data_IF_876636298168
#
_entry.id   IF_876636298168
#
_cell.length_a   1.000
_cell.length_b   1.000
_cell.length_c   1.000
_cell.angle_alpha   90.00
_cell.angle_beta   90.00
_cell.angle_gamma   90.00
#
_symmetry.space_group_name_H-M   'P 1'
#
loop_
_entity.id
_entity.type
_entity.pdbx_description
1 polymer ?
#
# COMPACT_ATOMS: atom_id res chain seq x y z
N UNK A 1 4.88 -11.30 13.71
CA UNK A 1 3.74 -11.29 13.09
C UNK A 1 4.20 -11.30 11.45
N UNK A 2 2.88 -12.41 10.84
CA UNK A 2 2.98 -12.55 9.25
C UNK A 2 2.04 -11.95 8.71
N UNK A 3 2.55 -11.19 7.66
CA UNK A 3 1.48 -10.53 6.39
C UNK A 3 0.93 -11.82 5.50
N UNK A 4 -0.26 -12.06 5.72
CA UNK A 4 -0.66 -13.32 4.21
C UNK A 4 -1.51 -12.71 3.34
N UNK A 5 -1.47 -11.93 3.30
CA UNK A 5 -2.99 -10.77 2.72
C UNK A 5 -2.78 -9.65 2.63
N UNK A 6 -2.73 -8.50 1.30
CA UNK A 6 -2.78 -7.07 1.79
C UNK A 6 -3.84 -6.29 0.32
N UNK A 7 -4.33 -6.16 0.61
CA UNK A 7 -5.36 -5.24 -0.27
C UNK A 7 -5.42 -3.95 -0.07
N UNK A 8 -5.68 -2.97 -1.09
CA UNK A 8 -6.19 -1.68 -1.17
C UNK A 8 -7.10 -1.70 -2.14
N UNK A 9 -8.03 -0.38 -1.38
CA UNK A 9 -8.67 0.05 -2.39
C UNK A 9 -8.63 1.92 -2.51
N UNK A 10 -8.27 2.61 -3.41
CA UNK A 10 -8.13 3.67 -3.72
C UNK A 10 -6.92 4.17 -2.80
N UNK A 11 -5.59 3.51 -2.60
CA UNK A 11 -4.84 3.68 -2.30
C UNK A 11 -3.76 4.53 -3.43
N UNK A 12 -3.33 5.80 -3.33
CA UNK A 12 -2.20 6.57 -4.18
C UNK A 12 -2.68 6.26 -5.32
N UNK A 13 -1.37 5.38 -6.32
CA UNK A 13 -1.82 4.94 -7.62
C UNK A 13 -2.20 3.42 -7.79
N UNK A 14 -2.82 2.82 -6.58
CA UNK A 14 -4.11 1.66 -6.89
C UNK A 14 -5.03 1.94 -7.23
N UNK A 15 -5.70 1.69 -7.77
CA UNK A 15 -7.81 1.76 -7.94
C UNK A 15 -7.88 0.35 -6.89
N UNK A 16 -8.09 -1.00 -7.05
CA UNK A 16 -8.09 -1.56 -6.05
C UNK A 16 -7.19 -2.76 -6.15
N UNK A 17 -6.17 -3.83 -5.43
CA UNK A 17 -5.31 -4.69 -5.60
C UNK A 17 -5.73 -5.90 -4.48
N UNK A 18 -5.65 -6.74 -4.33
CA UNK A 18 -5.24 -7.85 -3.40
C UNK A 18 -4.18 -8.78 -3.87
N UNK A 19 -3.08 -9.05 -3.24
CA UNK A 19 -2.16 -9.97 -3.03
C UNK A 19 -1.83 -10.86 -1.88
N UNK A 20 -1.79 -11.84 -2.59
CA UNK A 20 -1.71 -13.28 -1.23
C UNK A 20 -0.09 -13.21 -1.07
N UNK A 21 0.59 -13.02 0.17
CA UNK A 21 1.82 -12.47 0.29
C UNK A 21 2.61 -13.88 0.66
N UNK A 22 4.00 -14.26 -0.47
CA UNK A 22 4.57 -15.20 0.06
C UNK A 22 4.84 -15.72 1.70
N UNK A 23 5.05 -16.89 2.08
CA UNK A 23 5.39 -16.72 3.49
C UNK A 23 7.10 -16.31 3.50
N UNK A 24 7.70 -16.53 2.76
CA UNK A 24 9.09 -16.63 3.20
C UNK A 24 9.64 -15.05 2.22
N UNK A 25 9.66 -14.64 0.86
CA UNK A 25 10.44 -13.85 0.27
C UNK A 25 9.82 -13.26 -0.58
N UNK A 26 9.14 -12.19 -0.89
CA UNK A 26 7.79 -11.06 -1.52
C UNK A 26 9.11 -10.42 -2.88
N UNK A 27 9.08 -10.25 -4.03
CA UNK A 27 9.95 -9.80 -4.94
C UNK A 27 9.03 -8.81 -5.98
N UNK A 28 9.15 -7.30 -5.50
CA UNK A 28 8.19 -6.42 -6.11
C UNK A 28 9.08 -6.20 -7.65
N UNK A 29 8.91 -6.28 -8.82
CA UNK A 29 9.21 -6.12 -9.80
C UNK A 29 8.57 -5.19 -10.40
N UNK A 30 9.10 -4.22 -11.38
CA UNK A 30 8.94 -3.45 -12.10
C UNK A 30 9.19 -2.09 -12.09
N UNK A 31 9.44 -1.46 -13.25
CA UNK A 31 9.93 0.10 -14.10
C UNK A 31 9.69 1.04 -12.42
N UNK A 32 10.32 1.94 -12.51
CA UNK A 32 10.35 3.34 -11.90
C UNK A 32 8.97 3.93 -11.81
N UNK A 33 8.45 4.62 -10.37
CA UNK A 33 7.38 5.26 -10.23
C UNK A 33 6.39 4.51 -10.63
N UNK A 34 5.88 3.10 -10.77
CA UNK A 34 5.09 2.01 -10.83
C UNK A 34 4.52 1.44 -9.33
N UNK A 35 4.42 2.14 -8.38
CA UNK A 35 3.85 2.44 -6.62
C UNK A 35 4.39 1.05 -6.49
N UNK A 36 5.71 0.02 -6.61
CA UNK A 36 6.24 -0.34 -5.39
C UNK A 36 6.70 -0.04 -4.03
N UNK A 37 6.97 1.40 -4.24
CA UNK A 37 7.28 1.58 -2.64
C UNK A 37 6.23 2.20 -2.28
N UNK A 38 4.87 2.49 -3.40
CA UNK A 38 3.67 3.01 -2.40
C UNK A 38 2.82 1.20 -1.48
N UNK A 39 3.26 0.47 -1.99
CA UNK A 39 3.35 -1.39 -1.45
C UNK A 39 3.84 -1.07 0.15
N UNK A 40 5.03 -1.13 -0.02
CA UNK A 40 5.88 -1.36 0.86
C UNK A 40 5.25 0.18 1.85
N UNK A 41 4.88 1.41 1.33
CA UNK A 41 4.45 2.35 2.53
C UNK A 41 3.11 1.52 3.22
N UNK A 42 2.30 1.12 1.85
CA UNK A 42 0.88 0.61 2.88
C UNK A 42 0.87 -0.45 4.21
N UNK A 43 2.61 -1.18 4.26
CA UNK A 43 2.75 -1.95 5.24
C UNK A 43 3.24 -0.84 6.50
N UNK A 44 4.37 -0.18 5.71
CA UNK A 44 4.39 0.84 7.12
C UNK A 44 3.08 1.74 7.63
N UNK A 45 2.19 2.07 6.97
CA UNK A 45 0.85 2.40 7.50
C UNK A 45 0.38 1.17 8.18
N UNK A 46 -0.25 0.52 7.98
CA UNK A 46 -0.44 -0.61 8.63
C UNK A 46 -0.22 -1.15 10.07
N UNK A 47 1.31 -0.92 10.10
CA UNK A 47 1.95 -1.88 11.68
C UNK A 47 2.47 -0.05 12.21
N UNK A 48 1.89 1.25 12.08
CA UNK A 48 2.44 2.41 12.34
C UNK A 48 1.00 3.47 12.60
N UNK A 49 0.49 2.97 11.93
CA UNK A 49 -1.09 4.30 11.62
C UNK A 49 -0.39 5.21 11.06
N UNK A 50 0.55 5.37 10.38
CA UNK A 50 1.07 6.82 9.75
C UNK A 50 1.79 6.18 8.71
N UNK A 51 2.11 7.70 7.65
CA UNK A 51 2.85 6.80 6.36
C UNK A 51 4.43 7.48 6.97
N UNK A 52 5.08 6.68 6.13
CA UNK A 52 6.69 7.21 5.93
C UNK A 52 6.77 8.43 5.27
N UNK A 53 6.17 8.75 4.40
CA UNK A 53 6.73 10.12 3.54
C UNK A 53 6.46 11.06 4.00
N UNK A 54 4.77 11.38 4.32
CA UNK A 54 4.07 12.85 4.63
C UNK A 54 3.42 12.26 6.07
N UNK A 55 2.78 13.53 6.71
CA UNK A 55 2.12 13.29 7.72
C UNK A 55 0.60 13.82 7.54
N UNK A 56 0.05 14.30 5.96
CA UNK A 56 -0.91 14.20 5.28
C UNK A 56 -1.35 13.14 4.77
N UNK A 57 -2.34 12.83 5.64
CA UNK A 57 -3.52 11.25 5.04
C UNK A 57 -3.97 11.15 3.90
N UNK A 58 -4.33 12.69 3.46
CA UNK A 58 -5.28 13.02 2.44
C UNK A 58 -4.16 12.66 0.61
N UNK A 59 -2.90 12.34 0.88
CA UNK A 59 -2.00 12.36 0.13
C UNK A 59 -1.87 11.06 0.17
N UNK A 60 -2.71 9.48 0.67
CA UNK A 60 -3.24 8.17 0.64
C UNK A 60 -3.72 7.99 -0.09
N UNK A 61 -4.75 9.23 -0.58
CA UNK A 61 -5.85 8.94 -0.89
C UNK A 61 -5.53 8.95 -2.85
N UNK A 62 -5.56 8.02 -3.40
CA UNK A 62 -5.87 8.36 -5.01
C UNK A 62 -6.45 9.52 -5.55
N UNK A 63 -6.16 10.02 -6.61
CA UNK A 63 -6.30 11.12 -7.39
C UNK A 63 -7.89 11.05 -7.07
N UNK A 64 -9.14 11.77 -7.44
CA UNK A 64 -10.25 11.80 -7.57
C UNK A 64 -11.22 10.71 -6.91
N UNK A 65 -10.73 10.07 -5.64
CA UNK A 65 -11.33 9.32 -4.68
C UNK A 65 -11.49 10.51 -3.31
N UNK A 66 -12.37 9.44 -2.30
CA UNK A 66 -13.00 10.34 -1.15
C UNK A 66 -12.40 9.79 0.05
N UNK A 67 -11.79 8.38 -0.38
CA UNK A 67 -11.12 8.01 0.82
C UNK A 67 -10.14 6.40 0.47
N UNK A 68 -9.27 6.05 1.22
CA UNK A 68 -8.59 4.97 0.71
C UNK A 68 -9.19 3.99 2.07
N UNK A 69 -8.35 2.50 1.54
CA UNK A 69 -8.27 1.39 2.13
C UNK A 69 -7.20 0.49 2.20
N UNK A 70 -6.46 0.16 3.45
CA UNK A 70 -5.47 -0.80 3.51
C UNK A 70 -5.82 -1.88 4.44
N UNK A 71 -5.89 -2.83 4.35
CA UNK A 71 -6.46 -4.11 4.95
C UNK A 71 -4.75 -5.22 4.82
N UNK A 72 -4.98 -6.13 6.00
CA UNK A 72 -3.36 -6.50 5.73
C UNK A 72 -3.79 -7.93 6.93
#
# INVERSE_FOLDING_TARGET
>A
MKLNTLQFETYRNYDEVTLKCHPDVNILIGENAQGKTNLLGSIYTLALAKSHRTSNDKELIRFNADYAKIEG
#
